data_IF_963470167068
#
_entry.id   IF_963470167068
#
_cell.length_a   1.000
_cell.length_b   1.000
_cell.length_c   1.000
_cell.angle_alpha   90.00
_cell.angle_beta   90.00
_cell.angle_gamma   90.00
#
_symmetry.space_group_name_H-M   'P 1'
#
loop_
_entity.id
_entity.type
_entity.pdbx_description
1 polymer ?
#
# COMPACT_ATOMS: atom_id res chain seq x y z
N UNK A 1 13.45 44.42 -1.24
CA UNK A 1 12.32 43.97 0.03
C UNK A 1 13.11 43.95 1.57
N UNK A 2 13.97 42.75 1.53
CA UNK A 2 15.09 42.72 2.64
C UNK A 2 15.29 43.78 3.27
N UNK A 3 16.09 44.67 2.96
CA UNK A 3 16.28 46.31 3.02
C UNK A 3 15.09 47.52 3.39
N UNK A 4 13.87 46.90 3.05
CA UNK A 4 12.71 47.48 3.59
C UNK A 4 12.65 47.35 4.74
N UNK A 5 12.42 45.89 4.92
CA UNK A 5 12.15 45.16 6.17
C UNK A 5 13.11 45.60 7.31
N UNK A 6 14.37 45.41 7.29
CA UNK A 6 15.45 45.99 7.51
C UNK A 6 15.24 47.96 8.26
N UNK A 7 15.04 48.46 7.16
CA UNK A 7 14.90 50.05 7.22
C UNK A 7 13.41 50.28 8.35
N UNK A 8 12.86 49.40 8.18
CA UNK A 8 10.92 49.66 9.09
C UNK A 8 11.08 49.10 10.30
N UNK A 9 12.29 48.08 10.67
CA UNK A 9 12.60 47.53 11.66
C UNK A 9 13.61 48.24 12.40
N UNK A 10 14.42 49.47 12.17
CA UNK A 10 15.35 50.30 12.73
C UNK A 10 14.42 50.99 13.00
N UNK A 11 12.97 52.02 12.45
CA UNK A 11 12.12 52.93 12.56
C UNK A 11 11.35 52.27 14.04
N UNK A 12 10.48 50.89 14.17
CA UNK A 12 10.35 50.62 15.12
C UNK A 12 10.93 50.51 16.31
N UNK A 13 12.36 50.07 16.66
CA UNK A 13 13.09 50.28 17.92
C UNK A 13 13.17 51.47 17.74
N UNK A 14 13.33 52.53 17.13
CA UNK A 14 13.46 53.81 17.77
C UNK A 14 12.21 54.38 18.18
N UNK A 15 10.73 54.12 17.58
CA UNK A 15 9.63 54.42 18.25
C UNK A 15 9.04 53.44 19.22
N UNK A 16 9.72 52.61 19.34
CA UNK A 16 9.42 51.97 20.80
C UNK A 16 10.38 52.23 22.11
N UNK A 17 11.26 52.50 21.55
CA UNK A 17 12.21 53.52 22.72
C UNK A 17 11.67 54.89 23.14
N UNK A 18 11.02 55.77 22.25
CA UNK A 18 10.62 56.79 22.73
C UNK A 18 8.86 56.71 23.25
N UNK A 19 8.59 56.00 23.03
CA UNK A 19 6.78 56.03 23.68
C UNK A 19 6.95 55.62 25.51
N UNK A 20 8.28 55.18 25.97
CA UNK A 20 8.30 55.30 27.54
C UNK A 20 9.13 56.53 28.09
N UNK A 21 9.34 57.25 27.11
CA UNK A 21 10.57 58.82 27.49
C UNK A 21 9.31 59.90 28.45
N UNK A 22 8.56 59.74 29.69
CA UNK A 22 8.13 61.04 30.04
C UNK A 22 9.24 61.91 30.32
N UNK A 23 9.29 63.55 29.65
CA UNK A 23 10.39 64.31 29.57
C UNK A 23 10.48 64.48 31.24
N UNK A 24 12.27 64.03 31.37
CA UNK A 24 12.97 64.82 32.60
C UNK A 24 14.12 63.69 32.93
N UNK A 25 14.55 62.19 32.53
CA UNK A 25 15.35 61.29 32.51
C UNK A 25 15.96 60.81 31.74
N UNK A 26 16.70 61.01 30.47
CA UNK A 26 17.17 60.30 29.86
C UNK A 26 18.16 59.35 30.03
N UNK A 27 18.63 59.08 31.31
CA UNK A 27 20.11 58.52 31.81
C UNK A 27 19.80 56.98 32.28
N UNK A 28 18.56 56.64 32.47
CA UNK A 28 17.96 55.58 33.40
C UNK A 28 16.91 54.82 32.66
N UNK A 29 16.83 54.68 31.24
CA UNK A 29 16.02 53.91 30.62
C UNK A 29 16.56 52.50 30.40
N UNK A 30 16.97 51.38 30.85
CA UNK A 30 17.85 50.46 30.32
C UNK A 30 16.28 49.34 30.42
N UNK A 31 16.46 48.46 29.19
CA UNK A 31 15.55 47.71 29.19
C UNK A 31 16.42 46.45 29.67
N UNK A 32 15.22 46.14 30.86
CA UNK A 32 15.60 44.64 31.62
C UNK A 32 16.13 43.46 30.23
N UNK A 33 17.39 43.01 31.02
CA UNK A 33 17.99 42.31 30.08
C UNK A 33 17.72 40.80 29.77
N UNK A 34 16.56 40.42 30.91
CA UNK A 34 15.71 39.33 30.13
C UNK A 34 14.82 39.81 29.00
N UNK A 35 14.48 40.92 29.16
CA UNK A 35 13.29 40.97 28.45
C UNK A 35 14.08 41.68 26.81
N UNK A 36 15.28 41.66 26.73
CA UNK A 36 16.05 41.96 25.38
C UNK A 36 16.09 40.34 24.66
N UNK A 37 16.75 39.62 25.71
CA UNK A 37 16.85 38.42 25.41
C UNK A 37 15.97 37.73 24.58
N UNK A 38 14.71 37.63 25.28
CA UNK A 38 13.38 36.72 24.99
C UNK A 38 12.90 37.40 23.38
N UNK A 39 13.12 38.33 23.25
CA UNK A 39 13.05 39.19 21.93
C UNK A 39 13.81 38.78 21.07
N UNK A 40 15.22 38.97 21.46
CA UNK A 40 16.01 38.64 20.21
C UNK A 40 15.88 37.09 19.96
N UNK A 41 16.00 36.33 21.30
CA UNK A 41 15.59 34.94 20.57
C UNK A 41 13.97 34.70 19.64
N UNK A 42 12.90 35.02 20.20
CA UNK A 42 12.21 34.98 19.12
C UNK A 42 12.12 35.85 17.54
N UNK A 43 13.02 36.76 17.56
CA UNK A 43 13.08 37.60 16.71
C UNK A 43 14.36 36.10 15.40
N UNK A 44 15.41 35.83 16.11
CA UNK A 44 16.01 34.98 15.48
C UNK A 44 15.58 33.38 15.15
N UNK A 45 14.84 33.12 15.87
CA UNK A 45 13.75 32.18 15.93
C UNK A 45 13.40 32.28 14.30
N UNK A 46 12.15 33.11 14.16
CA UNK A 46 11.52 33.89 13.15
C UNK A 46 12.65 34.32 12.06
N UNK A 47 13.29 34.64 12.09
CA UNK A 47 14.43 34.61 10.97
C UNK A 47 14.85 33.34 10.75
N UNK A 48 15.25 32.46 11.72
CA UNK A 48 15.53 30.58 11.28
C UNK A 48 14.46 29.99 10.46
N UNK A 49 13.40 30.38 11.03
CA UNK A 49 11.84 29.88 10.09
C UNK A 49 11.60 30.30 8.57
N UNK A 50 11.93 31.47 8.76
CA UNK A 50 11.84 32.24 6.98
C UNK A 50 13.09 32.15 6.90
N UNK A 51 14.04 32.02 6.63
CA UNK A 51 14.99 31.19 6.00
C UNK A 51 14.62 30.00 5.74
N UNK A 52 14.19 28.88 6.41
CA UNK A 52 13.72 27.52 5.84
C UNK A 52 12.60 27.66 4.76
N UNK A 53 11.66 28.47 5.35
CA UNK A 53 10.46 28.65 4.26
C UNK A 53 11.09 28.88 2.91
N UNK A 54 12.05 30.32 2.65
CA UNK A 54 12.40 30.15 1.73
C UNK A 54 13.27 29.31 1.08
N UNK A 55 13.99 28.40 1.31
CA UNK A 55 14.88 27.39 1.04
C UNK A 55 13.93 26.51 0.82
N UNK A 56 12.97 25.65 1.39
CA UNK A 56 11.77 25.21 0.84
C UNK A 56 11.42 25.64 -0.06
N UNK A 57 10.94 26.85 -0.69
CA UNK A 57 10.20 27.28 -1.51
C UNK A 57 11.24 27.35 -2.88
N UNK A 58 12.51 28.11 -2.75
CA UNK A 58 13.27 27.77 -3.76
C UNK A 58 13.48 26.43 -4.18
N UNK A 59 13.80 25.50 -3.58
CA UNK A 59 14.07 24.57 -3.67
C UNK A 59 12.56 23.49 -4.45
N UNK A 60 11.79 23.78 -3.73
CA UNK A 60 10.60 23.50 -4.91
C UNK A 60 10.58 23.91 -6.03
N UNK A 61 10.95 25.49 -6.52
CA UNK A 61 10.49 26.10 -7.70
C UNK A 61 12.07 25.59 -8.48
N UNK A 62 13.05 25.32 -8.32
CA UNK A 62 14.21 24.35 -8.74
C UNK A 62 13.46 23.17 -8.99
N UNK A 63 12.85 22.60 -8.33
CA UNK A 63 12.80 21.02 -8.74
C UNK A 63 11.78 21.04 -9.47
N UNK A 64 11.03 22.17 -9.71
CA UNK A 64 9.28 22.41 -11.03
C UNK A 64 9.89 22.57 -11.75
N UNK A 65 10.96 23.84 -12.23
CA UNK A 65 11.29 24.29 -13.70
C UNK A 65 12.23 24.34 -13.60
N UNK A 66 13.31 23.61 -13.58
CA UNK A 66 14.67 23.00 -13.87
C UNK A 66 15.05 21.58 -13.60
N UNK A 67 14.49 20.81 -13.17
CA UNK A 67 14.28 19.44 -12.74
C UNK A 67 13.72 18.57 -13.43
N UNK A 68 12.57 19.25 -13.77
CA UNK A 68 10.62 18.43 -14.02
C UNK A 68 11.16 18.65 -15.70
N UNK A 69 10.29 17.47 -16.56
CA UNK A 69 10.53 17.38 -17.69
C UNK A 69 9.41 18.54 -18.35
N UNK A 70 10.08 19.19 -19.30
CA UNK A 70 8.86 20.31 -19.61
C UNK A 70 7.88 19.68 -20.85
N UNK A 71 8.24 18.38 -21.19
CA UNK A 71 7.27 18.01 -22.32
C UNK A 71 5.38 17.57 -21.51
N UNK A 72 5.65 17.35 -20.40
CA UNK A 72 4.76 17.21 -19.38
C UNK A 72 3.60 18.09 -18.92
N UNK A 73 4.52 19.37 -18.59
CA UNK A 73 4.25 20.54 -17.98
C UNK A 73 2.77 20.79 -18.20
N UNK A 74 2.60 21.53 -19.00
CA UNK A 74 1.25 21.47 -19.53
C UNK A 74 -0.27 20.52 -19.65
N UNK A 75 0.31 19.20 -18.86
CA UNK A 75 -0.99 18.37 -19.14
C UNK A 75 -1.26 18.11 -17.85
N UNK A 76 -2.92 17.56 -17.84
CA UNK A 76 -4.13 17.70 -16.70
C UNK A 76 -2.88 17.05 -15.39
N UNK A 77 -3.53 17.58 -14.59
CA UNK A 77 -2.71 17.34 -13.03
C UNK A 77 -1.04 17.22 -12.74
N UNK A 78 0.04 17.61 -13.89
CA UNK A 78 0.79 17.57 -14.14
C UNK A 78 1.47 19.06 -13.53
N UNK A 79 0.69 20.22 -13.32
CA UNK A 79 1.49 21.42 -13.01
C UNK A 79 2.37 21.45 -11.34
N UNK A 80 1.50 20.81 -10.77
CA UNK A 80 2.19 20.69 -9.29
C UNK A 80 1.34 18.99 -8.74
N UNK A 81 2.21 18.89 -7.52
CA UNK A 81 2.24 17.37 -6.65
C UNK A 81 0.84 17.71 -6.01
N UNK A 82 0.67 18.91 -5.58
CA UNK A 82 -0.70 19.08 -4.55
C UNK A 82 -2.16 18.44 -4.72
N UNK A 83 -2.23 19.06 -6.33
CA UNK A 83 -3.74 18.25 -7.15
C UNK A 83 -3.70 17.05 -6.41
N UNK A 84 -2.36 16.08 -6.98
CA UNK A 84 -2.47 14.63 -6.83
C UNK A 84 -2.73 14.25 -5.32
N UNK A 85 -1.42 14.41 -4.52
CA UNK A 85 -1.85 14.60 -2.99
C UNK A 85 -3.30 14.84 -2.14
N UNK A 86 -3.97 16.28 -2.85
CA UNK A 86 -5.22 16.40 -2.25
C UNK A 86 -6.27 14.79 -2.50
N UNK A 87 -6.42 14.81 -3.65
CA UNK A 87 -6.96 13.15 -4.38
C UNK A 87 -6.19 12.25 -3.74
N UNK A 88 -5.82 11.89 -3.68
CA UNK A 88 -5.00 10.83 -2.61
C UNK A 88 -5.46 10.96 -0.81
N UNK A 89 -5.32 11.96 -0.53
CA UNK A 89 -5.89 12.32 0.96
C UNK A 89 -6.92 12.08 0.82
N UNK A 90 -7.84 12.39 -0.20
CA UNK A 90 -9.40 12.59 0.12
C UNK A 90 -9.96 11.31 -0.24
N UNK A 91 -9.24 10.59 -1.10
CA UNK A 91 -9.47 9.38 -1.31
C UNK A 91 -9.14 8.39 -0.32
N UNK A 92 -8.27 8.07 0.37
CA UNK A 92 -8.37 7.75 1.89
C UNK A 92 -8.77 7.64 3.19
N UNK A 93 -9.43 9.23 3.39
CA UNK A 93 -10.42 9.92 3.99
C UNK A 93 -11.93 9.31 3.39
N UNK A 94 -12.32 9.54 1.98
CA UNK A 94 -13.19 8.32 1.90
C UNK A 94 -13.58 7.73 2.07
N UNK A 95 -12.63 6.61 1.40
CA UNK A 95 -12.68 5.21 1.83
C UNK A 95 -13.06 4.51 3.29
N UNK A 96 -11.91 5.25 4.22
CA UNK A 96 -12.03 4.86 5.76
C UNK A 96 -12.95 5.80 6.59
N UNK A 97 -13.82 6.48 6.35
CA UNK A 97 -14.14 7.33 6.83
C UNK A 97 -15.58 7.93 6.16
N UNK A 98 -15.80 8.75 5.34
CA UNK A 98 -17.56 8.81 4.75
C UNK A 98 -17.43 8.38 4.03
N UNK A 99 -16.94 7.07 3.54
CA UNK A 99 -18.08 5.98 2.51
C UNK A 99 -18.48 4.96 3.52
N UNK A 100 -17.96 4.47 4.51
CA UNK A 100 -18.52 3.61 5.46
C UNK A 100 -19.84 4.34 6.68
N UNK A 101 -19.67 5.64 6.75
CA UNK A 101 -20.40 6.33 7.67
C UNK A 101 -21.61 6.50 7.00
N UNK A 102 -21.58 7.41 5.17
CA UNK A 102 -22.66 7.48 4.38
C UNK A 102 -23.59 6.08 4.59
N UNK A 103 -22.84 5.19 4.06
CA UNK A 103 -23.49 3.88 3.97
C UNK A 103 -24.36 3.24 5.39
N UNK A 104 -23.69 3.04 6.48
CA UNK A 104 -23.99 2.60 7.58
C UNK A 104 -25.36 2.51 7.83
N UNK A 105 -26.60 3.22 7.33
CA UNK A 105 -28.03 3.02 7.84
C UNK A 105 -28.49 3.40 6.37
N UNK A 106 -27.67 2.63 5.17
CA UNK A 106 -28.20 2.38 3.67
C UNK A 106 -28.14 0.77 3.33
N UNK A 107 -29.12 0.02 2.60
CA UNK A 107 -28.79 -1.13 2.33
C UNK A 107 -27.84 -0.98 1.35
N UNK A 108 -27.18 -2.25 0.92
CA UNK A 108 -25.70 -2.34 0.03
C UNK A 108 -26.74 -2.66 -1.16
N UNK A 109 -25.93 -1.14 -2.55
CA UNK A 109 -26.49 -1.51 -3.51
C UNK A 109 -25.85 -2.32 -4.73
N UNK A 110 -27.15 -2.98 -5.66
CA UNK A 110 -26.66 -3.90 -6.53
C UNK A 110 -26.52 -3.19 -7.83
N UNK A 111 -24.75 -3.17 -7.79
CA UNK A 111 -24.17 -2.53 -9.32
C UNK A 111 -23.60 -3.42 -10.33
N UNK A 112 -23.99 -4.34 -10.02
CA UNK A 112 -23.80 -6.07 -10.97
C UNK A 112 -23.28 -5.14 -12.19
N UNK A 113 -24.36 -4.77 -12.87
CA UNK A 113 -23.77 -4.39 -14.49
C UNK A 113 -23.18 -3.08 -14.66
N UNK A 114 -22.86 -2.13 -13.57
CA UNK A 114 -22.18 -1.32 -13.24
C UNK A 114 -20.59 -1.88 -13.21
N UNK A 115 -20.40 -2.91 -12.56
CA UNK A 115 -18.85 -3.77 -12.24
C UNK A 115 -18.77 -4.31 -13.78
N UNK A 116 -19.33 -5.01 -14.08
CA UNK A 116 -19.58 -5.78 -15.45
C UNK A 116 -18.95 -4.79 -16.74
N UNK A 117 -19.52 -3.14 -16.64
CA UNK A 117 -19.09 -2.17 -17.64
C UNK A 117 -17.83 -1.84 -17.41
N UNK A 118 -17.51 -1.59 -16.13
CA UNK A 118 -16.34 -0.94 -15.90
C UNK A 118 -15.17 -2.08 -15.99
N UNK A 119 -15.89 -3.44 -15.33
CA UNK A 119 -14.37 -4.05 -15.53
C UNK A 119 -14.05 -4.59 -17.01
N UNK A 120 -14.72 -4.60 -17.83
CA UNK A 120 -14.56 -4.43 -19.12
C UNK A 120 -13.67 -3.54 -20.00
N UNK A 121 -14.21 -2.40 -19.27
CA UNK A 121 -13.68 -1.11 -19.94
C UNK A 121 -11.76 -0.99 -19.22
N UNK A 122 -11.83 -1.16 -17.96
CA UNK A 122 -10.67 -1.74 -17.22
C UNK A 122 -9.57 -2.22 -17.76
N UNK A 123 -10.30 -3.42 -18.16
CA UNK A 123 -9.59 -4.53 -19.25
C UNK A 123 -9.09 -4.09 -20.57
N UNK A 124 -10.17 -3.19 -21.43
CA UNK A 124 -9.55 -2.60 -22.87
C UNK A 124 -8.63 -1.71 -22.36
N UNK A 125 -8.91 -0.66 -20.93
CA UNK A 125 -7.76 0.43 -21.24
C UNK A 125 -6.77 0.01 -20.89
N UNK A 126 -6.46 -1.06 -20.01
CA UNK A 126 -5.33 -1.89 -19.31
C UNK A 126 -4.43 -2.32 -20.76
N UNK A 127 -5.12 -3.21 -21.63
CA UNK A 127 -4.67 -3.89 -22.51
C UNK A 127 -4.69 -2.69 -23.48
N UNK A 128 -5.01 -1.28 -23.93
CA UNK A 128 -4.39 -0.57 -24.76
C UNK A 128 -3.32 -0.19 -23.86
N UNK A 129 -3.37 0.41 -22.72
CA UNK A 129 -1.75 1.02 -21.92
C UNK A 129 -0.82 -0.28 -22.29
N UNK A 130 -0.68 -1.49 -22.18
CA UNK A 130 -0.21 -2.54 -22.04
C UNK A 130 0.65 -2.26 -23.98
N UNK A 131 -0.13 -2.67 -24.21
CA UNK A 131 0.29 -2.46 -25.78
C UNK A 131 1.04 -1.17 -26.10
N UNK A 132 0.42 -0.04 -25.62
CA UNK A 132 1.02 1.46 -26.10
C UNK A 132 2.53 1.37 -25.34
N UNK A 133 2.57 0.61 -24.32
CA UNK A 133 3.97 0.45 -23.60
C UNK A 133 4.92 -0.59 -24.01
N UNK A 134 4.16 -1.66 -25.04
CA UNK A 134 5.06 -3.73 -25.17
C UNK A 134 5.00 -3.27 -26.95
N UNK A 135 4.23 -2.65 -27.87
CA UNK A 135 4.13 -2.90 -28.73
C UNK A 135 2.99 -2.23 -29.71
N UNK A 136 3.48 -1.59 -30.77
CA UNK A 136 2.88 -0.44 -31.72
C UNK A 136 2.59 -1.18 -32.98
N UNK A 137 1.26 -1.06 -33.30
CA UNK A 137 0.65 -1.32 -34.40
C UNK A 137 1.25 -0.77 -35.90
N UNK A 138 2.21 -1.93 -36.57
CA UNK A 138 1.60 -1.85 -38.02
C UNK A 138 0.95 -1.80 -38.13
N UNK A 139 -0.30 -0.81 -38.73
CA UNK A 139 -0.49 -1.48 -39.91
C UNK A 139 0.28 -1.26 -40.93
N UNK A 140 0.19 -1.86 -42.46
CA UNK A 140 0.90 -2.61 -42.93
C UNK A 140 2.15 -1.72 -43.93
N UNK A 141 1.67 -0.34 -43.92
CA UNK A 141 2.54 0.59 -44.79
C UNK A 141 2.88 1.57 -44.17
N UNK A 142 4.38 2.29 -44.39
CA UNK A 142 5.29 3.15 -43.32
C UNK A 142 5.66 3.16 -42.28
N UNK A 143 7.06 2.87 -42.98
CA UNK A 143 8.52 3.35 -42.23
C UNK A 143 7.94 4.86 -40.96
N UNK A 144 8.00 3.93 -40.00
CA UNK A 144 7.90 4.85 -38.67
C UNK A 144 8.50 4.26 -37.04
N UNK A 145 9.18 5.25 -36.09
CA UNK A 145 10.11 4.95 -35.33
C UNK A 145 9.01 4.26 -33.93
N UNK A 146 9.83 3.64 -33.24
CA UNK A 146 8.93 2.71 -32.71
C UNK A 146 9.45 2.85 -30.76
N UNK A 147 8.59 2.59 -29.81
CA UNK A 147 8.87 2.93 -28.03
C UNK A 147 8.85 1.33 -27.32
N UNK A 148 9.61 0.41 -28.11
CA UNK A 148 10.95 0.17 -26.43
C UNK A 148 10.98 -1.01 -26.03
N UNK A 149 10.19 -1.21 -25.20
CA UNK A 149 10.14 -2.31 -24.09
C UNK A 149 10.85 -4.05 -25.22
N UNK A 150 9.52 -4.45 -26.08
CA UNK A 150 10.02 -5.75 -27.16
C UNK A 150 10.46 -5.23 -28.62
N UNK A 151 11.28 -4.13 -28.38
CA UNK A 151 12.30 -3.81 -29.65
C UNK A 151 13.46 -3.28 -29.66
N UNK A 152 13.38 -2.29 -28.86
CA UNK A 152 14.78 -2.05 -28.50
C UNK A 152 15.30 -1.27 -27.37
N UNK A 153 14.74 -1.33 -26.66
CA UNK A 153 15.19 -1.11 -25.15
C UNK A 153 15.97 -1.84 -24.70
N UNK A 154 16.69 -2.13 -24.02
CA UNK A 154 17.93 -2.84 -23.17
C UNK A 154 16.65 -3.03 -21.92
N UNK A 155 17.00 -4.29 -21.63
CA UNK A 155 16.44 -4.84 -19.94
C UNK A 155 17.24 -4.84 -19.15
N UNK A 156 18.62 -4.07 -19.39
CA UNK A 156 20.12 -4.00 -18.34
C UNK A 156 19.72 -2.78 -17.72
N UNK A 157 19.82 -1.79 -19.35
CA UNK A 157 19.84 -0.05 -18.47
C UNK A 157 19.53 0.29 -19.71
N UNK A 158 18.49 1.23 -19.47
CA UNK A 158 17.44 2.05 -20.70
C UNK A 158 17.37 3.64 -20.28
N UNK A 159 18.14 4.66 -20.15
CA UNK A 159 18.40 5.57 -20.13
C UNK A 159 16.82 6.49 -20.55
N UNK A 160 16.39 7.35 -19.90
CA UNK A 160 14.93 8.19 -20.43
C UNK A 160 15.43 9.10 -21.34
N UNK A 161 14.63 9.37 -22.74
CA UNK A 161 15.04 9.95 -23.71
C UNK A 161 13.77 11.00 -23.48
N UNK A 162 15.16 11.89 -23.45
CA UNK A 162 14.42 13.16 -23.23
C UNK A 162 13.60 14.11 -24.65
N UNK A 163 13.62 13.85 -25.32
CA UNK A 163 13.75 14.40 -26.61
C UNK A 163 12.52 14.94 -26.79
N UNK A 164 12.51 15.49 -28.29
CA UNK A 164 10.85 15.75 -28.14
C UNK A 164 10.37 14.76 -29.49
N UNK A 165 11.06 13.63 -30.01
CA UNK A 165 10.68 13.19 -31.06
C UNK A 165 9.14 12.64 -30.60
N UNK A 166 8.78 11.77 -31.68
CA UNK A 166 7.48 11.14 -31.75
C UNK A 166 7.17 10.33 -31.04
N UNK A 167 8.23 9.11 -31.04
CA UNK A 167 8.20 7.85 -29.91
C UNK A 167 8.78 8.27 -28.44
N UNK A 168 9.35 9.20 -28.10
CA UNK A 168 9.84 9.46 -26.81
C UNK A 168 8.46 10.48 -26.29
N UNK A 169 7.81 11.24 -27.02
CA UNK A 169 6.40 11.91 -26.31
C UNK A 169 5.54 10.90 -26.18
N UNK A 170 5.30 9.69 -27.25
CA UNK A 170 4.43 8.56 -27.49
C UNK A 170 4.49 7.82 -25.49
N UNK A 171 5.87 7.13 -25.73
CA UNK A 171 6.23 6.67 -24.39
C UNK A 171 5.87 7.74 -23.20
N UNK A 172 6.26 8.80 -22.98
CA UNK A 172 5.53 9.94 -22.13
C UNK A 172 4.25 9.86 -22.11
N UNK A 173 3.59 9.82 -22.92
CA UNK A 173 2.10 9.96 -22.51
C UNK A 173 1.76 8.75 -22.41
N UNK A 174 2.01 7.46 -23.16
CA UNK A 174 1.74 6.31 -22.30
C UNK A 174 1.72 6.11 -20.77
N UNK A 175 3.35 7.46 -20.10
CA UNK A 175 3.55 7.08 -18.76
C UNK A 175 2.45 8.32 -18.07
N UNK A 176 1.90 8.86 -18.69
CA UNK A 176 0.56 10.06 -18.51
C UNK A 176 -0.47 9.11 -18.39
N UNK A 177 -1.12 8.45 -19.21
CA UNK A 177 -2.26 7.75 -19.09
C UNK A 177 -2.02 6.64 -18.11
N UNK A 178 -0.95 5.67 -17.78
CA UNK A 178 -1.36 4.47 -16.61
C UNK A 178 -1.20 5.78 -15.45
N UNK A 179 -0.69 6.97 -15.29
CA UNK A 179 -1.05 7.74 -13.82
C UNK A 179 -2.68 8.11 -14.06
N UNK A 180 -3.41 8.43 -15.22
CA UNK A 180 -4.76 8.78 -15.09
C UNK A 180 -5.46 7.26 -14.74
N UNK A 181 -5.12 6.50 -15.02
CA UNK A 181 -4.66 4.88 -15.09
C UNK A 181 -5.57 4.82 -13.30
N UNK A 182 -4.82 5.24 -12.37
CA UNK A 182 -4.56 4.73 -10.84
C UNK A 182 -5.64 5.97 -10.32
N UNK A 183 -6.61 6.95 -11.03
CA UNK A 183 -7.40 7.42 -10.41
C UNK A 183 -8.85 6.34 -10.66
N UNK A 184 -8.40 6.31 -12.04
CA UNK A 184 -10.00 5.35 -12.70
C UNK A 184 -9.93 4.59 -11.52
N UNK A 185 -8.90 3.78 -11.03
CA UNK A 185 -9.02 2.70 -10.44
C UNK A 185 -9.55 2.91 -8.69
N UNK A 186 -9.61 3.93 -8.47
CA UNK A 186 -10.38 4.84 -7.22
C UNK A 186 -11.64 4.72 -7.20
N UNK A 187 -12.30 4.13 -8.36
CA UNK A 187 -13.75 3.32 -8.02
C UNK A 187 -14.17 2.08 -8.09
N UNK A 188 -13.16 1.32 -7.61
CA UNK A 188 -13.40 0.07 -7.16
C UNK A 188 -13.16 0.00 -5.57
N UNK A 189 -12.68 1.16 -5.02
CA UNK A 189 -13.27 1.48 -3.26
C UNK A 189 -14.12 1.89 -3.46
N UNK A 190 -14.88 2.73 -4.00
CA UNK A 190 -16.06 3.15 -4.31
C UNK A 190 -17.08 2.30 -4.46
N UNK A 191 -16.84 1.30 -5.39
CA UNK A 191 -17.96 0.12 -5.52
C UNK A 191 -18.07 -0.78 -4.56
N UNK A 192 -17.00 -1.09 -3.61
CA UNK A 192 -16.74 -1.36 -2.35
C UNK A 192 -17.35 -1.05 -1.44
N UNK A 193 -17.31 0.06 -0.90
CA UNK A 193 -18.28 0.53 -0.34
C UNK A 193 -19.78 1.06 -0.17
N UNK A 194 -19.71 1.14 -1.59
CA UNK A 194 -21.54 1.31 -2.04
C UNK A 194 -22.42 0.20 -2.00
N UNK A 195 -21.30 -1.02 -2.06
CA UNK A 195 -21.90 -2.52 -2.07
C UNK A 195 -21.25 -3.28 -0.46
N UNK A 196 -21.49 -2.69 0.66
CA UNK A 196 -20.67 -2.71 1.34
C UNK A 196 -20.16 -4.15 2.08
N UNK A 197 -19.12 -4.26 1.37
CA UNK A 197 -18.17 -5.45 0.93
C UNK A 197 -17.00 -5.16 1.69
N UNK A 198 -16.91 -4.91 3.18
CA UNK A 198 -15.51 -3.78 3.56
C UNK A 198 -14.88 -4.67 3.82
N UNK A 199 -14.34 -6.39 3.87
CA UNK A 199 -13.49 -7.50 3.50
C UNK A 199 -12.89 -7.22 2.54
N UNK A 200 -13.10 -6.48 1.38
CA UNK A 200 -12.61 -6.13 -0.13
C UNK A 200 -11.51 -5.26 -0.04
N UNK A 201 -12.49 -3.88 1.21
CA UNK A 201 -11.52 -2.31 1.50
C UNK A 201 -10.32 -2.93 2.65
N UNK A 202 -9.45 -3.92 1.94
CA UNK A 202 -8.11 -4.35 3.03
C UNK A 202 -7.36 -2.81 3.37
N UNK A 203 -6.67 -3.26 4.25
CA UNK A 203 -5.41 -2.02 4.34
C UNK A 203 -4.42 -1.67 2.97
N UNK A 204 -3.99 -3.59 2.71
CA UNK A 204 -3.64 -3.07 1.46
C UNK A 204 -4.05 -2.93 -0.04
N UNK A 205 -5.18 -2.80 0.28
CA UNK A 205 -5.98 -2.01 -1.08
C UNK A 205 -6.13 -0.52 -1.05
N UNK A 206 -6.24 -0.27 -0.04
CA UNK A 206 -6.48 1.30 0.30
C UNK A 206 -5.02 1.96 0.75
N UNK A 207 -3.79 1.61 0.95
CA UNK A 207 -2.52 1.96 1.32
C UNK A 207 -2.06 1.75 -0.49
N UNK A 208 -2.25 0.75 -1.37
CA UNK A 208 -1.89 0.49 -2.29
C UNK A 208 -2.67 1.63 -3.29
N UNK A 209 -3.87 2.08 -3.54
CA UNK A 209 -4.48 2.92 -4.20
C UNK A 209 -4.16 3.65 -3.68
N UNK A 210 -3.93 4.27 -2.52
CA UNK A 210 -3.68 5.80 -1.80
C UNK A 210 -2.42 6.28 -2.29
N UNK A 211 -1.37 5.17 -2.48
CA UNK A 211 0.42 5.62 -2.30
C UNK A 211 0.61 6.15 -4.35
N UNK A 212 -0.26 5.02 -4.78
CA UNK A 212 0.60 4.62 -6.18
C UNK A 212 0.42 6.13 -7.11
N UNK A 213 -1.15 6.82 -6.85
CA UNK A 213 -1.13 7.93 -8.38
C UNK A 213 0.16 8.77 -7.38
N UNK A 214 0.43 9.19 -6.24
CA UNK A 214 1.44 9.64 -5.92
C UNK A 214 2.89 9.49 -5.95
N UNK A 215 2.99 8.07 -6.01
CA UNK A 215 4.65 8.14 -6.80
C UNK A 215 4.65 7.86 -7.99
N UNK A 216 3.76 7.25 -9.03
CA UNK A 216 3.78 7.98 -10.51
C UNK A 216 3.78 9.11 -10.95
N UNK A 217 3.40 10.06 -10.20
CA UNK A 217 3.24 11.24 -10.41
C UNK A 217 4.87 12.17 -10.59
N UNK A 218 5.54 11.79 -9.82
CA UNK A 218 7.51 11.62 -9.75
C UNK A 218 7.53 11.02 -11.40
N UNK A 219 7.41 9.81 -10.71
CA UNK A 219 7.80 9.23 -11.92
C UNK A 219 7.68 10.14 -13.72
N UNK A 220 6.26 10.15 -13.73
CA UNK A 220 6.18 11.30 -15.34
C UNK A 220 6.05 12.14 -15.01
N UNK A 221 6.89 13.15 -14.16
CA UNK A 221 7.71 14.61 -13.97
C UNK A 221 8.85 14.67 -14.00
N UNK A 222 9.47 13.76 -13.65
CA UNK A 222 10.86 13.49 -13.77
C UNK A 222 11.30 12.55 -15.19
N UNK A 223 10.93 11.33 -14.81
CA UNK A 223 11.41 10.21 -15.56
C UNK A 223 10.23 9.56 -16.59
N UNK A 224 9.86 10.70 -17.50
CA UNK A 224 8.22 9.78 -18.46
C UNK A 224 9.17 8.69 -19.44
N UNK A 225 9.11 7.84 -18.89
CA UNK A 225 10.23 6.69 -20.32
C UNK A 225 10.82 5.86 -19.40
N UNK A 226 11.66 5.36 -20.19
CA UNK A 226 13.12 4.51 -19.88
C UNK A 226 12.99 3.76 -18.78
N UNK A 227 13.85 3.30 -18.04
CA UNK A 227 13.83 1.83 -17.22
C UNK A 227 12.88 1.81 -16.27
N UNK A 228 12.41 3.08 -16.20
CA UNK A 228 11.20 3.02 -14.93
C UNK A 228 9.90 2.48 -15.66
N UNK A 229 9.52 2.61 -16.53
CA UNK A 229 8.66 2.37 -17.71
C UNK A 229 8.18 0.77 -17.44
N UNK A 230 9.08 -0.42 -17.26
CA UNK A 230 9.24 -1.76 -17.01
C UNK A 230 8.31 -1.96 -15.76
N UNK A 231 8.06 -1.08 -15.01
CA UNK A 231 6.78 -1.28 -13.54
C UNK A 231 5.51 -1.60 -14.28
N UNK A 232 5.21 0.02 -14.97
CA UNK A 232 4.03 0.13 -15.71
C UNK A 232 3.90 -1.19 -17.09
N UNK A 233 4.42 -1.40 -17.52
CA UNK A 233 4.54 -2.55 -18.09
C UNK A 233 4.22 -3.76 -17.74
N UNK A 234 5.08 -3.89 -16.59
CA UNK A 234 4.40 -5.67 -15.69
C UNK A 234 3.02 -5.21 -14.93
N UNK A 235 2.70 -3.97 -14.63
CA UNK A 235 1.86 -4.06 -13.87
C UNK A 235 0.07 -3.67 -14.75
N UNK A 236 0.30 -3.07 -15.93
CA UNK A 236 -1.01 -3.11 -16.70
C UNK A 236 -1.01 -4.51 -17.15
N UNK A 237 -0.15 -5.60 -17.47
CA UNK A 237 -0.37 -6.72 -18.06
C UNK A 237 -1.17 -7.84 -16.32
N UNK A 238 -0.50 -7.50 -16.09
CA UNK A 238 -1.05 -8.62 -14.36
C UNK A 238 -2.88 -7.64 -14.16
N UNK A 239 -2.65 -6.48 -14.50
CA UNK A 239 -4.07 -5.81 -14.17
C UNK A 239 -5.01 -6.20 -15.52
N UNK A 240 -4.73 -6.63 -16.65
CA UNK A 240 -5.74 -7.27 -17.50
C UNK A 240 -5.88 -8.39 -17.44
N UNK A 241 -4.99 -9.06 -16.75
CA UNK A 241 -5.53 -10.44 -15.82
C UNK A 241 -6.52 -10.33 -14.52
N UNK A 242 -6.34 -9.61 -14.07
CA UNK A 242 -7.20 -8.99 -12.74
C UNK A 242 -8.11 -8.82 -12.90
N UNK A 243 -8.48 -7.48 -13.64
CA UNK A 243 -9.82 -7.19 -14.06
C UNK A 243 -10.26 -7.66 -15.30
N UNK A 244 -9.90 -8.89 -15.54
CA UNK A 244 -10.75 -10.17 -16.93
C UNK A 244 -11.14 -11.24 -15.84
N UNK A 245 -10.76 -11.46 -14.67
CA UNK A 245 -10.97 -12.27 -13.11
C UNK A 245 -11.98 -11.25 -12.45
N UNK A 246 -12.15 -9.94 -12.53
CA UNK A 246 -13.17 -9.50 -11.78
C UNK A 246 -14.16 -9.26 -12.44
N UNK A 247 -14.32 -9.11 -14.13
CA UNK A 247 -15.41 -9.20 -14.52
C UNK A 247 -15.97 -10.45 -14.70
N UNK A 248 -15.25 -11.48 -15.07
CA UNK A 248 -15.77 -13.06 -14.56
C UNK A 248 -16.37 -13.30 -13.37
N UNK A 249 -15.94 -12.83 -12.55
CA UNK A 249 -16.83 -13.06 -10.95
C UNK A 249 -17.87 -11.66 -10.99
N UNK A 250 -17.99 -10.63 -12.00
CA UNK A 250 -19.51 -10.35 -11.99
C UNK A 250 -20.59 -10.58 -12.73
N UNK A 251 -19.79 -11.56 -13.55
CA UNK A 251 -20.60 -12.45 -14.20
C UNK A 251 -22.23 -13.06 -13.53
N UNK A 252 -21.70 -13.54 -12.41
CA UNK A 252 -22.98 -14.34 -11.56
C UNK A 252 -21.81 -15.39 -10.92
N UNK A 253 -22.86 -15.89 -9.97
CA UNK A 253 -22.74 -17.41 -9.12
C UNK A 253 -22.23 -18.47 -9.92
N UNK A 254 -22.66 -18.70 -11.30
CA UNK A 254 -22.69 -19.70 -12.39
C UNK A 254 -21.10 -19.53 -13.05
N UNK A 255 -20.32 -18.43 -13.02
CA UNK A 255 -19.03 -18.41 -13.24
C UNK A 255 -18.09 -18.26 -12.75
N UNK A 256 -18.57 -18.17 -11.18
CA UNK A 256 -18.00 -18.00 -9.75
C UNK A 256 -17.12 -19.15 -9.19
N UNK A 257 -17.77 -20.42 -10.00
CA UNK A 257 -17.43 -21.90 -9.15
C UNK A 257 -16.59 -22.46 -10.50
N UNK A 258 -16.15 -21.90 -11.32
CA UNK A 258 -14.90 -21.74 -12.30
C UNK A 258 -13.67 -20.88 -12.21
N UNK A 259 -13.58 -20.03 -10.63
CA UNK A 259 -12.70 -18.99 -10.78
C UNK A 259 -11.86 -19.53 -9.45
N UNK A 260 -11.38 -21.23 -9.65
CA UNK A 260 -10.55 -21.63 -8.97
C UNK A 260 -9.40 -21.04 -8.52
N UNK A 261 -9.03 -20.49 -9.83
CA UNK A 261 -7.32 -19.43 -9.72
C UNK A 261 -7.41 -18.69 -9.19
N UNK A 262 -8.06 -17.83 -8.53
CA UNK A 262 -8.00 -16.99 -7.87
C UNK A 262 -6.42 -16.29 -6.94
N UNK A 263 -5.63 -17.81 -6.62
CA UNK A 263 -4.94 -18.18 -5.69
C UNK A 263 -3.75 -17.83 -6.32
N UNK A 264 -3.56 -18.01 -7.69
CA UNK A 264 -3.03 -17.82 -9.04
C UNK A 264 -2.48 -16.19 -8.93
N UNK A 265 -3.25 -15.45 -9.24
CA UNK A 265 -3.25 -13.87 -9.45
C UNK A 265 -2.98 -13.67 -8.10
N UNK A 266 -3.00 -13.72 -6.83
CA UNK A 266 -2.50 -13.15 -5.90
C UNK A 266 -0.53 -13.33 -6.19
N UNK A 267 -0.38 -14.91 -6.72
CA UNK A 267 0.96 -15.16 -6.60
C UNK A 267 1.90 -14.08 -7.88
N UNK A 268 1.07 -14.44 -8.66
CA UNK A 268 1.09 -13.23 -10.08
C UNK A 268 1.66 -12.32 -9.71
N UNK A 269 0.87 -11.30 -9.01
CA UNK A 269 1.09 -9.74 -7.99
C UNK A 269 2.38 -10.18 -7.22
N UNK A 270 2.59 -10.96 -6.86
CA UNK A 270 3.91 -10.90 -5.53
C UNK A 270 4.99 -11.53 -6.96
N UNK A 271 5.32 -12.01 -8.14
CA UNK A 271 6.14 -12.05 -8.72
C UNK A 271 6.52 -10.83 -9.83
N UNK A 272 5.34 -10.29 -9.80
CA UNK A 272 5.39 -8.94 -10.62
C UNK A 272 6.58 -8.14 -9.68
N UNK A 273 6.06 -7.94 -8.40
CA UNK A 273 6.99 -7.16 -7.49
C UNK A 273 8.44 -7.70 -7.31
N UNK A 274 8.72 -9.09 -7.70
CA UNK A 274 9.92 -9.62 -7.73
C UNK A 274 10.99 -9.10 -8.52
N UNK A 275 9.92 -8.82 -9.95
CA UNK A 275 10.57 -9.01 -11.18
C UNK A 275 11.16 -7.17 -11.26
N UNK A 276 10.14 -6.64 -10.72
CA UNK A 276 9.94 -5.43 -10.55
C UNK A 276 11.54 -4.90 -10.18
N UNK A 277 11.72 -5.52 -8.79
CA UNK A 277 12.61 -5.23 -8.11
C UNK A 277 13.93 -5.57 -8.09
N UNK A 278 14.20 -7.00 -9.19
CA UNK A 278 15.39 -7.08 -9.51
C UNK A 278 15.84 -6.42 -10.61
N UNK A 279 14.43 -5.70 -11.66
CA UNK A 279 15.04 -4.93 -12.46
C UNK A 279 15.22 -3.62 -12.09
N UNK A 280 14.70 -2.63 -11.00
CA UNK A 280 14.97 -1.96 -10.52
C UNK A 280 16.41 -1.78 -9.76
N UNK A 281 16.72 -2.82 -9.09
CA UNK A 281 18.38 -3.11 -8.13
C UNK A 281 19.45 -2.93 -9.10
N UNK A 282 19.30 -4.17 -10.53
CA UNK A 282 20.72 -3.85 -11.20
C UNK A 282 21.17 -2.78 -11.44
N UNK A 283 20.45 -1.36 -11.74
CA UNK A 283 20.87 -0.50 -11.87
C UNK A 283 21.67 0.18 -10.76
N UNK A 284 21.97 -0.52 -9.88
CA UNK A 284 22.89 0.02 -8.68
C UNK A 284 24.23 -1.20 -8.85
N UNK A 285 24.40 -1.80 -10.02
CA UNK A 285 25.44 -2.85 -10.34
C UNK A 285 25.93 -1.62 -11.55
N UNK A 286 25.38 -1.42 -12.24
CA UNK A 286 25.43 -1.34 -13.69
C UNK A 286 25.77 0.38 -14.25
N UNK A 287 26.83 0.66 -14.85
CA UNK A 287 26.58 2.23 -14.92
C UNK A 287 25.66 2.80 -16.28
N UNK A 288 24.70 3.16 -15.83
CA UNK A 288 23.35 3.91 -16.79
C UNK A 288 23.55 5.27 -16.50
N UNK A 289 23.06 5.98 -17.55
CA UNK A 289 22.64 6.98 -17.28
C UNK A 289 20.99 7.14 -16.83
N UNK A 290 20.73 6.59 -15.69
CA UNK A 290 19.21 7.19 -14.68
C UNK A 290 19.38 7.52 -13.60
N UNK A 291 18.40 8.16 -12.86
CA UNK A 291 18.78 8.47 -11.73
C UNK A 291 18.66 7.76 -10.64
N UNK A 292 19.41 7.20 -10.01
CA UNK A 292 20.04 6.49 -8.87
C UNK A 292 18.42 6.67 -7.76
N UNK A 293 18.54 7.92 -7.66
CA UNK A 293 17.36 8.26 -6.77
C UNK A 293 15.60 7.39 -7.12
N UNK A 294 15.40 7.33 -7.91
CA UNK A 294 14.08 7.00 -8.63
C UNK A 294 14.35 5.22 -8.61
N UNK A 295 15.45 4.64 -8.66
CA UNK A 295 16.21 3.18 -8.66
C UNK A 295 15.42 2.92 -7.22
N UNK A 296 15.95 3.42 -6.05
CA UNK A 296 15.58 3.47 -4.37
C UNK A 296 14.40 3.41 -4.73
N UNK A 297 13.71 4.77 -4.98
CA UNK A 297 12.01 4.73 -5.36
C UNK A 297 11.31 3.52 -5.62
N UNK A 298 11.31 3.34 -6.55
CA UNK A 298 10.67 2.04 -7.39
C UNK A 298 11.43 0.85 -6.57
N UNK A 299 12.45 0.03 -6.47
CA UNK A 299 13.01 -1.12 -5.17
C UNK A 299 12.20 -0.65 -3.98
N UNK A 300 12.15 0.24 -3.52
CA UNK A 300 11.87 0.22 -1.89
C UNK A 300 10.18 0.01 -2.15
N UNK A 301 9.45 0.83 -3.10
CA UNK A 301 8.24 0.66 -3.25
C UNK A 301 7.60 -0.98 -3.40
N UNK A 302 8.46 -1.61 -4.54
CA UNK A 302 8.28 -3.06 -4.73
C UNK A 302 8.64 -3.82 -3.47
N UNK A 303 9.74 -3.36 -2.51
CA UNK A 303 9.58 -4.20 -1.06
C UNK A 303 8.34 -3.91 -0.88
N UNK A 304 7.69 -2.74 -0.24
CA UNK A 304 6.87 -2.52 0.71
C UNK A 304 5.77 -3.34 -0.04
N UNK A 305 5.03 -3.02 -1.44
CA UNK A 305 3.99 -3.88 -2.14
C UNK A 305 4.03 -5.19 -1.59
N UNK A 306 5.37 -5.93 -2.04
CA UNK A 306 5.52 -7.08 -1.42
C UNK A 306 5.24 -7.85 -0.33
N UNK A 307 5.65 -7.19 0.84
CA UNK A 307 5.62 -7.50 2.17
C UNK A 307 4.14 -8.02 2.39
N UNK A 308 3.25 -6.57 1.98
CA UNK A 308 1.88 -6.50 2.25
C UNK A 308 1.13 -7.54 1.18
N UNK A 309 1.59 -7.47 0.32
CA UNK A 309 0.49 -8.84 -0.51
C UNK A 309 1.08 -10.32 -0.19
N UNK A 310 2.43 -10.56 0.31
CA UNK A 310 2.30 -11.61 1.42
C UNK A 310 1.84 -12.03 2.69
N UNK A 311 2.11 -10.91 3.49
CA UNK A 311 0.93 -10.80 4.55
C UNK A 311 -0.71 -11.26 4.10
N UNK A 312 -1.00 -10.32 3.13
CA UNK A 312 -2.03 -10.33 2.78
C UNK A 312 -2.65 -12.44 2.48
N UNK A 313 -1.75 -12.87 1.67
CA UNK A 313 -1.71 -14.11 1.32
C UNK A 313 -1.66 -15.35 2.03
N UNK A 314 -0.55 -15.11 3.25
CA UNK A 314 -0.86 -15.38 4.67
C UNK A 314 -2.18 -15.98 5.24
N UNK A 315 -2.54 -14.48 5.33
CA UNK A 315 -3.77 -14.81 5.85
C UNK A 315 -5.35 -14.83 5.75
N UNK A 316 -5.62 -15.03 3.80
CA UNK A 316 -6.30 -15.22 3.44
C UNK A 316 -6.41 -16.50 2.63
N UNK A 317 -4.90 -17.16 2.42
CA UNK A 317 -5.09 -18.66 1.73
C UNK A 317 -4.44 -19.78 2.86
N UNK A 318 -2.93 -19.59 3.74
CA UNK A 318 -2.33 -20.61 4.83
C UNK A 318 -3.41 -20.23 6.03
N UNK A 319 -3.82 -19.13 6.31
CA UNK A 319 -4.33 -19.23 7.69
C UNK A 319 -5.86 -19.99 7.74
N UNK A 320 -6.61 -19.69 6.91
CA UNK A 320 -7.41 -20.25 6.30
C UNK A 320 -7.59 -22.17 5.80
N UNK A 321 -6.55 -22.04 5.43
CA UNK A 321 -6.46 -23.44 5.17
C UNK A 321 -5.96 -24.50 6.23
N UNK A 322 -4.98 -23.68 7.73
CA UNK A 322 -4.90 -24.53 8.90
C UNK A 322 -5.75 -24.45 9.48
N UNK A 323 -6.83 -23.48 9.50
CA UNK A 323 -8.17 -23.37 10.62
C UNK A 323 -9.20 -24.63 9.76
N UNK A 324 -9.23 -23.98 8.85
CA UNK A 324 -10.31 -25.49 7.76
C UNK A 324 -9.80 -27.17 8.54
N UNK A 325 -8.25 -27.37 8.22
CA UNK A 325 -7.83 -28.68 8.64
C UNK A 325 -7.91 -28.84 10.22
N UNK A 326 -7.76 -28.21 10.87
CA UNK A 326 -8.14 -28.01 12.51
C UNK A 326 -9.51 -28.45 12.50
N UNK A 327 -10.24 -27.79 12.07
CA UNK A 327 -11.78 -28.11 12.23
C UNK A 327 -11.96 -29.58 11.53
N UNK A 328 -11.31 -30.18 10.44
CA UNK A 328 -11.30 -31.45 9.71
C UNK A 328 -11.46 -32.72 10.96
N UNK A 329 -10.08 -32.28 11.45
CA UNK A 329 -9.49 -33.03 12.21
C UNK A 329 -10.12 -33.10 14.13
N UNK A 330 -10.31 -32.01 14.34
CA UNK A 330 -11.57 -31.87 15.27
C UNK A 330 -12.99 -32.46 14.86
N UNK A 331 -13.30 -32.24 14.27
CA UNK A 331 -15.01 -33.06 13.64
C UNK A 331 -14.41 -34.51 13.49
N UNK A 332 -13.20 -35.16 12.91
CA UNK A 332 -12.55 -36.43 13.17
C UNK A 332 -12.80 -37.37 14.21
N UNK A 333 -12.49 -36.02 15.35
CA UNK A 333 -12.03 -37.08 16.72
C UNK A 333 -13.47 -36.86 17.57
N UNK A 334 -14.22 -35.54 17.35
CA UNK A 334 -15.44 -35.70 17.87
C UNK A 334 -16.49 -36.84 17.22
N UNK A 335 -16.79 -37.14 16.17
CA UNK A 335 -17.21 -38.36 15.67
C UNK A 335 -16.27 -39.50 16.17
N UNK A 336 -15.53 -39.95 16.67
CA UNK A 336 -15.24 -41.65 17.05
C UNK A 336 -14.58 -41.88 15.71
N UNK A 337 -14.45 -41.49 14.80
CA UNK A 337 -14.19 -42.40 13.44
C UNK A 337 -12.66 -41.90 12.99
N UNK A 338 -11.75 -42.50 14.50
CA UNK A 338 -10.62 -42.74 14.13
C UNK A 338 -10.76 -43.99 13.32
N UNK A 339 -10.31 -44.22 12.41
CA UNK A 339 -9.77 -45.39 11.10
C UNK A 339 -8.69 -45.57 11.94
N UNK A 340 -8.46 -46.81 12.65
CA UNK A 340 -7.53 -46.98 12.67
C UNK A 340 -6.32 -48.36 11.88
N UNK A 341 -6.52 -47.29 10.75
CA UNK A 341 -5.63 -48.04 9.67
C UNK A 341 -4.57 -47.64 9.82
N UNK A 342 -3.59 -48.36 10.68
CA UNK A 342 -2.06 -48.49 10.72
C UNK A 342 -1.21 -49.00 9.38
N UNK A 343 -1.10 -47.77 8.23
CA UNK A 343 -0.04 -47.52 7.37
C UNK A 343 1.15 -47.33 8.29
N UNK A 344 2.57 -47.68 7.98
CA UNK A 344 3.39 -47.59 8.82
C UNK A 344 3.51 -45.98 8.38
N UNK A 345 3.66 -45.22 9.68
CA UNK A 345 4.67 -43.57 9.63
C UNK A 345 5.73 -44.02 9.32
N UNK A 346 6.15 -43.64 8.59
CA UNK A 346 7.91 -43.52 7.77
C UNK A 346 7.75 -42.01 8.82
N UNK A 347 8.57 -42.22 10.12
CA UNK A 347 8.91 -41.33 10.59
C UNK A 347 10.57 -40.84 9.47
N UNK A 348 9.81 -39.15 9.74
CA UNK A 348 11.20 -38.27 8.72
C UNK A 348 11.66 -38.02 9.93
N UNK A 349 13.61 -38.52 9.31
CA UNK A 349 14.38 -38.01 9.99
C UNK A 349 14.48 -36.55 10.55
N UNK A 350 14.55 -36.49 12.17
CA UNK A 350 15.22 -35.57 12.62
C UNK A 350 16.62 -36.19 13.15
N UNK A 351 17.94 -35.71 12.61
CA UNK A 351 19.25 -35.86 12.75
C UNK A 351 19.24 -34.66 14.43
N UNK A 352 19.16 -35.13 15.35
CA UNK A 352 20.28 -34.68 16.66
C UNK A 352 20.08 -35.55 17.68
N UNK A 353 21.27 -36.17 17.93
CA UNK A 353 22.20 -36.52 19.60
C UNK A 353 21.31 -37.12 20.35
N UNK A 354 22.33 -37.99 20.75
CA UNK A 354 21.88 -39.15 22.16
C UNK A 354 21.32 -40.09 22.23
N UNK A 355 22.06 -41.21 22.04
CA UNK A 355 21.74 -42.61 22.25
C UNK A 355 20.87 -42.58 24.06
N UNK A 356 19.86 -43.45 23.99
CA UNK A 356 20.01 -44.42 25.16
C UNK A 356 18.81 -45.58 24.90
N UNK A 357 19.10 -47.27 25.26
CA UNK A 357 18.41 -48.08 25.29
C UNK A 357 17.06 -48.40 25.40
N UNK A 358 16.28 -49.42 24.76
CA UNK A 358 15.63 -50.41 24.84
C UNK A 358 15.62 -50.40 26.21
N UNK A 359 14.01 -50.20 26.67
CA UNK A 359 13.31 -51.14 27.96
C UNK A 359 12.17 -51.15 27.60
N UNK A 360 11.36 -52.89 27.85
CA UNK A 360 10.69 -52.96 27.79
C UNK A 360 9.52 -53.24 28.71
N UNK A 361 8.40 -53.20 28.43
CA UNK A 361 7.38 -53.18 29.51
C UNK A 361 5.75 -52.84 28.94
N UNK A 362 5.19 -54.06 28.53
CA UNK A 362 3.94 -54.52 28.91
C UNK A 362 2.57 -53.49 29.02
N UNK A 363 1.63 -53.66 28.05
CA UNK A 363 -0.14 -53.12 28.93
C UNK A 363 -0.54 -53.74 30.14
N UNK A 364 -0.97 -52.08 30.43
CA UNK A 364 -2.31 -52.48 30.62
C UNK A 364 -3.44 -51.63 30.39
N UNK A 365 -4.39 -51.75 31.24
CA UNK A 365 -5.51 -51.21 30.36
C UNK A 365 -6.38 -49.92 31.07
N UNK A 366 -7.19 -49.31 30.12
CA UNK A 366 -8.14 -48.40 31.11
C UNK A 366 -8.32 -47.11 31.79
N UNK A 367 -7.80 -46.73 31.22
CA UNK A 367 -7.94 -44.65 32.33
C UNK A 367 -8.56 -43.60 30.94
N UNK A 368 -9.89 -43.20 31.30
CA UNK A 368 -10.01 -42.03 30.63
C UNK A 368 -8.62 -40.94 30.18
N UNK A 369 -8.73 -40.18 29.06
CA UNK A 369 -8.00 -39.30 29.22
C UNK A 369 -9.13 -38.14 28.92
N UNK A 370 -8.76 -37.47 30.64
CA UNK A 370 -9.31 -35.68 31.12
C UNK A 370 -9.01 -35.09 29.53
N UNK A 371 -9.75 -33.77 29.13
CA UNK A 371 -8.95 -32.64 28.25
C UNK A 371 -8.00 -32.08 29.06
N UNK A 372 -6.88 -32.18 28.73
CA UNK A 372 -5.94 -31.45 29.04
C UNK A 372 -4.22 -31.74 28.58
N UNK A 373 -4.19 -32.58 27.45
CA UNK A 373 -3.06 -32.80 27.38
C UNK A 373 -2.17 -32.37 25.79
N UNK A 374 -2.77 -31.23 25.44
CA UNK A 374 -2.35 -30.63 24.41
C UNK A 374 -1.77 -29.41 24.46
N UNK A 375 -1.13 -29.17 24.60
CA UNK A 375 -0.05 -28.16 25.33
C UNK A 375 0.99 -28.08 26.28
N UNK A 376 2.28 -28.76 25.31
CA UNK A 376 3.67 -27.72 25.60
C UNK A 376 3.78 -28.14 24.49
N UNK A 377 4.74 -27.05 23.87
CA UNK A 377 5.64 -26.13 23.08
C UNK A 377 5.60 -25.08 23.51
N UNK A 378 6.48 -24.55 24.66
CA UNK A 378 7.36 -23.74 24.42
C UNK A 378 7.54 -23.58 25.96
N UNK A 379 9.29 -23.34 26.24
CA UNK A 379 9.86 -23.00 27.88
C UNK A 379 9.28 -21.72 28.12
N UNK A 380 8.27 -21.53 29.08
CA UNK A 380 7.82 -20.60 30.29
C UNK A 380 8.51 -20.85 31.60
N UNK A 381 9.27 -20.10 31.95
CA UNK A 381 9.62 -20.70 33.07
C UNK A 381 8.46 -20.30 34.81
N UNK A 382 7.74 -20.97 35.22
CA UNK A 382 6.80 -21.55 36.26
C UNK A 382 6.24 -20.37 37.23
N UNK A 383 7.62 -19.62 37.06
CA UNK A 383 7.65 -18.09 38.14
C UNK A 383 6.31 -17.07 37.14
N UNK A 384 6.13 -17.27 35.97
CA UNK A 384 5.31 -15.94 35.34
C UNK A 384 3.69 -16.59 35.52
N UNK A 385 3.59 -17.88 35.64
CA UNK A 385 2.10 -18.23 36.18
C UNK A 385 1.43 -18.22 36.97
N UNK A 386 2.53 -17.55 37.82
CA UNK A 386 1.41 -17.34 39.93
C UNK A 386 1.32 -15.91 39.34
N UNK A 387 2.24 -15.20 38.93
CA UNK A 387 2.05 -13.62 38.30
C UNK A 387 0.79 -12.99 37.68
N UNK A 388 0.34 -14.17 36.90
CA UNK A 388 -0.58 -13.95 36.18
C UNK A 388 -2.38 -14.75 36.38
N UNK A 389 -2.17 -15.56 37.52
CA UNK A 389 -2.92 -15.78 37.93
C UNK A 389 -3.91 -14.98 39.03
N UNK A 390 -2.63 -14.25 39.68
CA UNK A 390 -3.22 -12.99 40.95
C UNK A 390 -3.59 -11.93 40.25
N UNK A 391 -3.63 -11.38 38.77
CA UNK A 391 -3.85 -10.14 38.08
C UNK A 391 -5.73 -10.28 37.94
N UNK A 392 -5.97 -11.45 37.78
CA UNK A 392 -7.34 -11.15 36.59
C UNK A 392 -8.72 -11.33 38.00
N UNK A 393 -8.46 -10.87 38.80
CA UNK A 393 -9.62 -11.10 40.18
C UNK A 393 -10.06 -9.54 40.16
N UNK A 394 -9.74 -8.58 39.41
CA UNK A 394 -10.14 -7.19 39.92
C UNK A 394 -10.23 -6.66 38.08
N UNK A 395 -11.33 -6.77 37.84
CA UNK A 395 -12.49 -5.59 36.71
C UNK A 395 -13.34 -6.25 36.34
N UNK A 396 -14.82 -6.60 36.43
CA UNK A 396 -16.13 -6.94 35.75
C UNK A 396 -16.48 -5.66 35.23
N UNK A 397 -17.07 -5.58 33.89
CA UNK A 397 -17.98 -5.16 34.02
C UNK A 397 -19.06 -5.51 32.65
N UNK A 398 -20.47 -6.24 32.58
CA UNK A 398 -21.14 -7.19 31.55
C UNK A 398 -21.91 -6.50 30.47
N UNK A 399 -21.16 -6.08 29.74
CA UNK A 399 -22.12 -5.42 28.63
C UNK A 399 -21.49 -6.09 27.24
N UNK A 400 -20.85 -6.96 27.30
CA UNK A 400 -19.82 -7.36 26.07
C UNK A 400 -21.22 -9.09 25.61
N UNK A 401 -21.78 -9.42 26.71
CA UNK A 401 -21.79 -11.20 25.98
C UNK A 401 -23.30 -10.63 25.40
N UNK A 402 -24.37 -9.83 25.32
CA UNK A 402 -25.14 -9.58 24.10
C UNK A 402 -25.23 -9.67 23.14
N UNK A 403 -24.11 -9.36 22.51
CA UNK A 403 -23.99 -8.83 20.71
C UNK A 403 -23.02 -10.31 19.96
N UNK A 404 -22.59 -11.33 20.53
CA UNK A 404 -22.13 -12.35 20.42
C UNK A 404 -23.77 -13.40 19.53
N UNK A 405 -24.43 -13.35 20.59
CA UNK A 405 -25.61 -14.49 20.44
C UNK A 405 -26.38 -14.50 19.24
N UNK A 406 -26.86 -12.96 18.94
CA UNK A 406 -27.27 -12.89 17.48
C UNK A 406 -26.67 -12.50 15.95
N UNK A 407 -25.65 -12.68 15.87
CA UNK A 407 -24.88 -13.12 14.93
C UNK A 407 -24.62 -14.63 14.77
N UNK A 408 -24.90 -15.20 15.81
CA UNK A 408 -24.99 -16.76 15.29
C UNK A 408 -26.72 -17.60 14.70
N UNK A 409 -27.46 -16.76 14.97
CA UNK A 409 -28.92 -17.08 14.58
C UNK A 409 -29.16 -16.46 13.23
N UNK A 410 -28.41 -15.81 12.55
CA UNK A 410 -28.66 -15.36 10.66
C UNK A 410 -28.25 -15.77 9.99
N UNK A 411 -27.30 -16.77 10.51
CA UNK A 411 -26.32 -17.46 9.12
C UNK A 411 -27.03 -18.84 9.28
N UNK A 412 -28.25 -19.65 9.72
CA UNK A 412 -28.52 -20.54 9.85
C UNK A 412 -30.01 -20.86 8.68
N UNK A 413 -30.32 -19.33 8.57
CA UNK A 413 -31.52 -19.55 7.92
C UNK A 413 -31.23 -19.13 6.21
N UNK A 414 -30.27 -18.79 6.01
CA UNK A 414 -29.95 -18.80 4.33
C UNK A 414 -29.69 -20.00 3.97
N UNK A 415 -29.31 -21.36 4.24
CA UNK A 415 -29.51 -22.52 4.02
C UNK A 415 -30.41 -23.01 3.62
N UNK A 416 -31.35 -22.71 3.42
CA UNK A 416 -32.63 -23.35 3.40
C UNK A 416 -33.76 -22.85 2.85
N UNK A 417 -33.36 -21.84 1.78
CA UNK A 417 -34.19 -21.33 0.62
C UNK A 417 -33.19 -21.09 -0.89
N UNK A 418 -32.29 -22.00 -1.37
CA UNK A 418 -31.79 -21.56 -2.68
C UNK A 418 -31.32 -23.00 -2.70
#
# INVERSE_FOLDING_TARGET
>A
MVDRIKREHRRKEYDAATQYCTCGQISRCKPSPELLAQGTDKLLQKSKMAHLVSSIIDGYHDLMENKSDPRVNDWFLMASPFPTMFLCLGYVYFSKVVGPKLMEHRKPMDLRYVLIIYNLVQVIFSAWLFYEVSSSRSAPYTSCLCSGWMTHYSYRCQPVDYSFSPTALRMAKGCWWYYISKFIEFLDTIFFVLRKKNDHLSNLHVIHHGVMPMSVWFGVKFTPGGHSSFFGLLNTFVHVIMYSYYLLAALGPQLQKYLWWKKYLTVLQMVQFVLVMVHAFQLLFIDCNYPRAFVWWIGMHAIMFYFLFSDFYKQAYKKKALAAERKRLADQLANGKVNSSSGPVTNGYLSNGHHLKNGDATYHQAGKPTIASFLNGSALSQRTVELVRAGYSSLGSAATLRHQSRVHSLLAEEDRQS
#
